data_IF_167065676385
#
_entry.id   IF_167065676385
#
_cell.length_a   1.000
_cell.length_b   1.000
_cell.length_c   1.000
_cell.angle_alpha   90.00
_cell.angle_beta   90.00
_cell.angle_gamma   90.00
#
_symmetry.space_group_name_H-M   'P 1'
#
loop_
_entity.id
_entity.type
_entity.pdbx_description
1 polymer ?
#
# COMPACT_ATOMS: atom_id res chain seq x y z
N UNK A 1 -25.96 4.99 -2.95
CA UNK A 1 -27.67 5.28 -2.39
C UNK A 1 -28.12 3.74 -1.69
N UNK A 2 -28.62 2.90 -2.54
CA UNK A 2 -29.71 2.19 -1.77
C UNK A 2 -29.33 1.33 -0.77
N UNK A 3 -27.89 1.49 -0.26
CA UNK A 3 -27.47 1.10 0.50
C UNK A 3 -27.42 1.67 1.70
N UNK A 4 -26.74 2.87 1.91
CA UNK A 4 -27.83 4.05 2.70
C UNK A 4 -28.88 3.95 3.33
N UNK A 5 -29.67 3.76 2.43
CA UNK A 5 -31.18 3.58 2.95
C UNK A 5 -32.10 2.50 3.40
N UNK A 6 -31.20 1.32 3.37
CA UNK A 6 -31.23 -0.07 4.28
C UNK A 6 -31.94 0.40 5.51
N UNK A 7 -32.93 -0.40 5.87
CA UNK A 7 -33.14 -0.21 7.69
C UNK A 7 -31.95 -1.03 8.20
N UNK A 8 -31.88 -0.66 9.57
CA UNK A 8 -30.64 -1.18 10.19
C UNK A 8 -29.32 -1.62 9.67
N UNK A 9 -28.99 -0.90 8.46
CA UNK A 9 -28.36 -1.12 7.65
C UNK A 9 -27.75 -2.38 7.10
N UNK A 10 -29.01 -3.89 6.87
CA UNK A 10 -29.12 -4.68 6.42
C UNK A 10 -28.22 -5.54 7.80
N UNK A 11 -27.80 -5.12 8.77
CA UNK A 11 -26.61 -5.95 9.99
C UNK A 11 -26.94 -7.42 10.26
N UNK A 12 -28.71 -7.73 10.41
CA UNK A 12 -29.15 -8.72 10.90
C UNK A 12 -29.74 -9.82 8.97
N UNK A 13 -28.97 -9.33 8.10
CA UNK A 13 -29.18 -9.60 7.46
C UNK A 13 -28.08 -11.17 6.94
N UNK A 14 -28.22 -12.46 6.58
CA UNK A 14 -27.31 -13.74 6.43
C UNK A 14 -26.19 -13.19 5.53
N UNK A 15 -26.24 -12.24 4.36
CA UNK A 15 -25.29 -12.23 3.64
C UNK A 15 -25.05 -10.92 3.96
N UNK A 16 -24.83 -9.61 5.13
CA UNK A 16 -24.43 -8.84 4.91
C UNK A 16 -22.98 -8.44 5.46
N UNK A 17 -21.94 -9.59 5.64
CA UNK A 17 -20.71 -9.41 5.48
C UNK A 17 -20.18 -10.06 4.29
N UNK A 18 -20.36 -10.67 3.34
CA UNK A 18 -20.50 -11.16 2.19
C UNK A 18 -20.58 -9.58 1.22
N UNK A 19 -21.94 -9.10 1.21
CA UNK A 19 -21.51 -7.54 1.39
C UNK A 19 -20.84 -6.81 1.11
N UNK A 20 -20.61 -6.62 2.15
CA UNK A 20 -19.50 -5.69 3.25
C UNK A 20 -18.32 -5.78 2.13
N UNK A 21 -17.48 -7.29 2.38
CA UNK A 21 -16.84 -7.49 1.51
C UNK A 21 -16.77 -6.66 -0.06
N UNK A 22 -17.37 -7.12 -0.35
CA UNK A 22 -17.25 -6.46 -1.81
C UNK A 22 -17.50 -5.38 -1.93
N UNK A 23 -18.19 -4.59 -0.97
CA UNK A 23 -17.92 -2.93 -1.10
C UNK A 23 -16.55 -2.45 -0.50
N UNK A 24 -15.84 -3.00 -0.15
CA UNK A 24 -14.53 -2.78 0.30
C UNK A 24 -14.18 -3.38 -0.62
N UNK A 25 -14.12 -4.11 -1.51
CA UNK A 25 -13.40 -4.33 -3.11
C UNK A 25 -13.47 -3.47 -3.84
N UNK A 26 -15.19 -2.63 -3.85
CA UNK A 26 -14.81 -1.92 -4.85
C UNK A 26 -14.46 -0.76 -4.59
N UNK A 27 -14.11 -0.61 -3.20
CA UNK A 27 -13.59 0.74 -2.70
C UNK A 27 -12.10 0.79 -2.84
N UNK A 28 -11.24 -0.40 -2.98
CA UNK A 28 -10.24 -1.18 -3.21
C UNK A 28 -9.48 -0.70 -4.56
N UNK A 29 -10.48 -1.01 -5.49
CA UNK A 29 -10.38 -0.77 -6.87
C UNK A 29 -10.18 0.54 -7.46
N UNK A 30 -11.31 1.26 -6.73
CA UNK A 30 -11.14 2.83 -7.13
C UNK A 30 -9.95 3.51 -6.65
N UNK A 31 -9.30 3.00 -6.10
CA UNK A 31 -8.12 3.90 -5.87
C UNK A 31 -7.62 4.20 -7.12
N UNK A 32 -7.68 3.13 -8.12
CA UNK A 32 -6.51 2.79 -9.16
C UNK A 32 -7.19 3.85 -10.80
N UNK A 33 -8.47 3.55 -10.75
CA UNK A 33 -9.83 4.08 -11.58
C UNK A 33 -10.09 5.36 -11.18
N UNK A 34 -10.35 6.01 -10.45
CA UNK A 34 -10.35 7.54 -10.94
C UNK A 34 -11.13 7.98 -9.23
N UNK A 35 -10.21 8.96 -8.60
CA UNK A 35 -10.78 9.38 -7.60
C UNK A 35 -12.60 9.48 -7.50
N UNK A 36 -12.96 9.12 -6.66
CA UNK A 36 -14.35 9.45 -6.00
C UNK A 36 -14.21 10.68 -5.30
N UNK A 37 -15.25 11.19 -6.56
CA UNK A 37 -15.39 12.96 -6.55
C UNK A 37 -16.61 13.12 -5.89
N UNK A 38 -16.45 13.56 -4.25
CA UNK A 38 -17.52 13.88 -3.17
C UNK A 38 -18.50 14.78 -3.79
N UNK A 39 -17.75 15.72 -4.82
CA UNK A 39 -18.94 16.88 -5.19
C UNK A 39 -19.72 16.82 -5.90
N UNK A 40 -19.52 15.25 -6.99
CA UNK A 40 -20.27 14.83 -7.93
C UNK A 40 -21.49 13.79 -6.81
N UNK A 41 -20.93 13.09 -5.99
CA UNK A 41 -21.56 12.39 -5.61
C UNK A 41 -21.39 12.44 -3.54
N UNK A 42 -21.96 13.34 -3.29
CA UNK A 42 -22.76 13.81 -1.85
C UNK A 42 -22.50 12.27 -0.73
N UNK A 43 -23.06 11.82 -1.24
CA UNK A 43 -23.41 10.09 -0.23
C UNK A 43 -22.51 9.68 -0.18
N UNK A 44 -20.90 9.86 -0.90
CA UNK A 44 -19.75 8.86 -0.73
C UNK A 44 -19.08 8.70 0.62
N UNK A 45 -19.08 10.56 0.93
CA UNK A 45 -18.06 10.16 2.70
C UNK A 45 -18.77 9.15 3.57
N UNK A 46 -20.18 8.95 3.74
CA UNK A 46 -20.69 8.46 4.48
C UNK A 46 -21.10 6.82 4.23
N UNK A 47 -21.07 6.67 2.74
CA UNK A 47 -20.93 5.54 2.08
C UNK A 47 -19.24 4.60 2.85
N UNK A 48 -18.64 5.50 2.40
CA UNK A 48 -17.28 4.92 3.09
C UNK A 48 -16.88 5.08 4.68
N UNK A 49 -17.35 5.56 5.30
CA UNK A 49 -17.20 5.21 6.99
C UNK A 49 -18.22 4.14 7.14
N UNK A 50 -19.25 3.86 6.52
CA UNK A 50 -19.81 2.75 7.20
C UNK A 50 -19.42 1.71 6.65
N UNK A 51 -18.87 1.80 5.29
CA UNK A 51 -17.78 0.36 5.16
C UNK A 51 -16.60 0.19 5.73
N UNK A 52 -15.94 1.22 6.34
CA UNK A 52 -15.11 1.29 6.88
C UNK A 52 -15.54 0.70 8.42
N UNK A 53 -16.66 1.57 9.05
CA UNK A 53 -16.95 0.88 10.35
C UNK A 53 -17.07 -0.30 10.76
N UNK A 54 -17.63 -1.36 9.67
CA UNK A 54 -18.06 -2.73 9.80
C UNK A 54 -16.91 -3.44 9.95
N UNK A 55 -15.29 -2.89 9.47
CA UNK A 55 -14.07 -3.74 9.40
C UNK A 55 -12.84 -3.55 10.40
N UNK A 56 -13.44 -1.67 10.66
CA UNK A 56 -12.96 -1.14 11.91
C UNK A 56 -12.70 -1.91 13.28
N UNK A 57 -14.18 -3.06 13.38
CA UNK A 57 -14.84 -3.54 14.15
C UNK A 57 -13.67 -4.94 14.35
N UNK A 58 -13.00 -5.05 13.88
CA UNK A 58 -12.26 -6.51 13.97
C UNK A 58 -12.67 -7.83 13.55
N UNK A 59 -12.22 -8.94 13.64
CA UNK A 59 -12.44 -10.18 13.37
C UNK A 59 -12.20 -10.74 11.95
N UNK A 60 -12.31 -12.21 11.47
CA UNK A 60 -11.96 -12.73 10.63
C UNK A 60 -12.01 -11.72 9.11
N UNK A 61 -13.27 -11.44 9.00
CA UNK A 61 -13.36 -10.48 7.77
C UNK A 61 -12.76 -9.18 7.52
N UNK A 62 -12.31 -8.80 8.23
CA UNK A 62 -11.53 -7.54 8.50
C UNK A 62 -9.77 -7.94 8.18
N UNK A 63 -9.24 -9.19 8.75
CA UNK A 63 -7.95 -9.87 8.84
C UNK A 63 -8.11 -11.20 7.04
N UNK A 64 -8.99 -10.95 6.44
CA UNK A 64 -8.36 -11.25 5.08
C UNK A 64 -8.87 -10.40 4.03
N UNK A 65 -8.33 -10.46 2.83
CA UNK A 65 -8.57 -9.37 1.87
C UNK A 65 -10.08 -9.63 1.40
N UNK A 66 -10.90 -8.59 0.95
CA UNK A 66 -10.34 -7.08 0.78
C UNK A 66 -9.94 -6.46 2.01
N UNK A 67 -10.50 -6.94 3.26
CA UNK A 67 -10.91 -6.25 4.61
C UNK A 67 -9.45 -5.78 5.26
N UNK A 68 -8.52 -6.30 5.26
CA UNK A 68 -7.19 -5.89 5.84
C UNK A 68 -6.90 -4.66 5.23
N UNK A 69 -7.21 -3.94 3.88
CA UNK A 69 -7.16 -2.68 3.40
C UNK A 69 -8.02 -1.45 3.78
N UNK A 70 -9.07 -2.20 4.74
CA UNK A 70 -9.75 -1.19 5.49
C UNK A 70 -9.31 0.49 5.88
N UNK A 71 -7.66 0.16 6.49
CA UNK A 71 -7.56 1.81 6.78
C UNK A 71 -6.94 3.34 5.65
N UNK A 72 -7.12 2.01 4.85
CA UNK A 72 -6.92 2.72 3.42
C UNK A 72 -8.27 3.41 3.11
N UNK A 73 -8.68 3.32 3.74
CA UNK A 73 -10.15 4.05 3.33
C UNK A 73 -10.43 5.89 3.93
N UNK A 74 -9.11 5.91 4.41
CA UNK A 74 -9.50 7.15 5.39
C UNK A 74 -8.34 8.25 3.75
N UNK A 75 -7.81 7.67 2.92
CA UNK A 75 -7.04 8.36 2.00
C UNK A 75 -8.23 8.84 1.09
N UNK A 76 -9.69 8.13 1.01
CA UNK A 76 -10.57 9.03 0.81
C UNK A 76 -11.56 9.90 1.27
N UNK A 77 -11.03 9.97 2.68
CA UNK A 77 -11.64 10.97 3.23
C UNK A 77 -11.70 12.56 3.91
N UNK A 78 -9.75 13.04 2.47
CA UNK A 78 -9.46 13.77 2.72
C UNK A 78 -9.11 14.49 3.81
N UNK A 79 -9.18 13.54 5.08
CA UNK A 79 -8.16 14.12 6.16
C UNK A 79 -7.10 12.99 6.24
N UNK A 80 -6.26 13.70 6.29
CA UNK A 80 -4.76 13.51 6.89
C UNK A 80 -5.06 12.65 8.37
N UNK A 81 -5.65 11.90 8.09
CA UNK A 81 -5.78 11.26 9.32
C UNK A 81 -4.81 10.22 9.72
N UNK A 82 -4.03 10.29 11.19
CA UNK A 82 -2.60 9.43 11.41
C UNK A 82 -3.52 7.89 11.15
N UNK A 83 -3.13 7.42 10.29
CA UNK A 83 -3.40 5.89 9.58
C UNK A 83 -2.91 4.75 10.90
N UNK A 84 -1.89 5.27 11.56
CA UNK A 84 -0.87 4.72 12.20
C UNK A 84 -1.68 3.88 12.90
N UNK A 85 -2.68 4.06 14.01
CA UNK A 85 -3.45 3.45 14.84
C UNK A 85 -4.49 2.55 14.12
N UNK A 86 -5.26 3.00 12.98
CA UNK A 86 -5.57 2.14 12.11
C UNK A 86 -5.23 0.75 11.76
N UNK A 87 -3.72 1.12 11.20
CA UNK A 87 -2.15 -0.03 10.83
C UNK A 87 -2.52 -1.06 11.95
N UNK A 88 -1.89 -0.20 12.96
CA UNK A 88 -1.75 -1.18 14.20
C UNK A 88 -3.04 -2.08 14.47
N UNK A 89 -4.03 -1.18 14.83
CA UNK A 89 -5.30 -2.40 14.81
C UNK A 89 -5.78 -3.66 13.66
N UNK A 90 -5.19 -2.77 12.44
CA UNK A 90 -5.71 -4.26 11.28
C UNK A 90 -4.23 -5.13 11.55
N UNK A 91 -2.87 -4.63 11.96
CA UNK A 91 -1.94 -5.65 11.91
C UNK A 91 -2.23 -6.60 13.78
N UNK A 92 -3.43 -6.00 14.34
CA UNK A 92 -3.35 -6.90 15.39
C UNK A 92 -4.13 -7.65 15.27
N UNK A 93 -5.43 -7.14 14.71
CA UNK A 93 -6.28 -8.33 13.74
C UNK A 93 -5.83 -9.13 13.03
N UNK A 94 -5.07 -8.90 12.07
CA UNK A 94 -4.36 -9.81 11.23
C UNK A 94 -3.42 -10.79 12.06
N UNK A 95 -2.83 -10.67 13.27
CA UNK A 95 -2.22 -11.47 14.00
C UNK A 95 -2.96 -12.48 14.78
N UNK A 96 -4.62 -11.97 15.15
CA UNK A 96 -5.52 -12.67 16.04
C UNK A 96 -6.28 -13.75 14.62
N UNK A 97 -6.47 -13.55 13.98
CA UNK A 97 -7.22 -13.99 12.80
C UNK A 97 -7.31 -14.27 11.61
N UNK A 98 -6.09 -13.90 11.08
CA UNK A 98 -5.28 -13.69 9.48
C UNK A 98 -4.43 -14.46 9.44
N UNK A 99 -3.80 -15.06 8.07
CA UNK A 99 -2.44 -15.62 7.88
C UNK A 99 -1.33 -14.72 8.05
N UNK A 100 0.03 -15.48 7.38
CA UNK A 100 1.41 -14.70 7.64
C UNK A 100 1.39 -13.96 6.03
N UNK A 101 0.48 -14.03 5.40
CA UNK A 101 0.59 -13.36 4.10
C UNK A 101 -0.14 -12.01 4.59
N UNK A 102 -1.32 -11.85 4.86
CA UNK A 102 -2.40 -11.08 5.45
C UNK A 102 -1.30 -10.06 6.58
N UNK A 103 -0.38 -10.60 7.41
CA UNK A 103 0.18 -9.66 8.54
C UNK A 103 1.64 -9.21 7.26
N UNK A 104 2.05 -10.23 6.39
CA UNK A 104 2.95 -9.62 5.48
C UNK A 104 2.44 -8.18 4.73
N UNK A 105 1.69 -8.50 3.99
CA UNK A 105 0.63 -7.12 3.30
C UNK A 105 0.34 -6.10 4.60
N UNK A 106 -0.66 -6.28 5.59
CA UNK A 106 -0.50 -4.83 6.26
C UNK A 106 0.71 -4.00 6.98
N UNK A 107 1.75 -4.95 7.23
CA UNK A 107 2.87 -4.73 7.36
C UNK A 107 3.78 -4.03 7.03
N UNK A 108 3.45 -3.92 4.99
CA UNK A 108 4.02 -3.80 4.00
C UNK A 108 3.52 -2.35 4.10
N UNK A 109 2.28 -2.01 3.63
CA UNK A 109 1.32 -1.43 3.42
C UNK A 109 1.86 -0.05 4.64
N UNK A 110 1.91 -0.44 5.94
CA UNK A 110 1.87 0.23 7.28
C UNK A 110 3.55 0.85 7.41
N UNK A 111 4.58 -0.21 6.45
CA UNK A 111 6.29 0.21 6.21
C UNK A 111 6.25 1.39 5.56
N UNK A 112 5.41 1.55 4.17
CA UNK A 112 5.36 2.34 2.91
C UNK A 112 5.05 4.29 3.50
N UNK A 113 4.03 3.64 4.31
CA UNK A 113 3.41 4.84 4.42
C UNK A 113 3.89 5.56 5.99
N UNK A 114 4.82 5.03 6.84
CA UNK A 114 5.80 5.94 7.93
C UNK A 114 6.67 5.70 7.08
N UNK A 115 7.73 5.32 6.23
CA UNK A 115 8.69 5.98 5.05
C UNK A 115 8.59 7.09 4.54
N UNK A 116 7.05 7.40 3.69
CA UNK A 116 6.65 8.56 2.95
C UNK A 116 6.57 9.59 4.21
N UNK A 117 5.79 9.35 5.65
CA UNK A 117 5.44 10.36 6.73
C UNK A 117 6.57 11.36 6.86
N UNK A 118 6.42 12.78 7.13
CA UNK A 118 7.11 13.96 8.10
C UNK A 118 7.07 13.07 9.92
N UNK A 119 8.47 13.40 10.13
CA UNK A 119 8.59 13.18 11.56
C UNK A 119 9.52 11.74 11.72
N UNK A 120 9.81 11.63 10.73
CA UNK A 120 11.09 10.20 10.84
C UNK A 120 10.38 9.10 11.04
N UNK A 121 11.35 7.77 10.89
CA UNK A 121 10.77 6.37 10.79
C UNK A 121 10.74 5.35 11.83
N UNK A 122 9.70 5.88 12.96
CA UNK A 122 10.16 4.95 14.14
C UNK A 122 9.58 3.65 13.97
N UNK A 123 10.01 2.27 14.17
CA UNK A 123 10.27 0.90 14.12
C UNK A 123 9.79 0.69 12.68
N UNK A 124 10.42 1.25 11.69
CA UNK A 124 10.67 0.85 10.76
C UNK A 124 11.40 -0.55 10.18
N UNK A 125 12.85 -0.06 10.83
CA UNK A 125 13.76 -1.42 10.81
C UNK A 125 12.73 -2.75 11.33
N UNK A 126 12.25 -2.29 12.78
CA UNK A 126 11.65 -3.72 12.98
C UNK A 126 10.34 -4.57 12.02
N UNK A 127 9.54 -3.75 11.25
CA UNK A 127 9.15 -4.13 10.59
C UNK A 127 9.79 -4.11 8.93
N UNK A 128 10.90 -4.08 8.73
CA UNK A 128 11.39 -4.56 7.78
C UNK A 128 12.12 -5.72 7.58
N UNK A 129 12.52 -5.65 8.93
CA UNK A 129 13.39 -7.35 9.81
C UNK A 129 12.70 -8.02 9.57
N UNK A 130 11.02 -7.69 10.04
CA UNK A 130 10.02 -9.49 9.85
C UNK A 130 9.08 -9.42 8.61
N UNK A 131 9.20 -7.97 7.66
CA UNK A 131 8.75 -8.54 6.26
C UNK A 131 9.56 -8.78 5.56
N UNK A 132 10.88 -9.39 5.81
CA UNK A 132 12.19 -9.69 5.34
C UNK A 132 11.88 -11.76 5.09
N UNK A 133 11.49 -11.52 6.89
CA UNK A 133 10.99 -12.55 6.99
C UNK A 133 9.80 -13.51 6.39
N UNK A 134 8.57 -12.41 6.83
CA UNK A 134 7.12 -13.34 6.02
C UNK A 134 7.28 -13.24 4.70
N UNK A 135 7.62 -12.32 4.02
CA UNK A 135 8.01 -12.22 2.11
C UNK A 135 8.76 -13.73 1.75
N UNK A 136 9.76 -14.29 2.56
CA UNK A 136 10.36 -15.05 2.31
C UNK A 136 9.56 -16.44 2.00
N UNK A 137 9.06 -17.02 3.68
CA UNK A 137 8.10 -17.55 3.92
C UNK A 137 6.79 -17.94 3.12
N UNK A 138 6.03 -16.79 3.35
CA UNK A 138 4.93 -17.17 1.60
C UNK A 138 5.17 -16.70 0.83
N UNK A 139 6.56 -16.49 0.23
CA UNK A 139 6.75 -17.15 -1.11
C UNK A 139 6.54 -15.57 -2.15
N UNK A 140 6.02 -14.64 -1.66
CA UNK A 140 5.27 -13.85 -2.43
C UNK A 140 6.56 -12.47 -3.18
N UNK A 141 6.95 -12.91 -4.24
CA UNK A 141 8.16 -11.88 -4.76
C UNK A 141 7.50 -10.66 -4.89
N UNK A 142 6.20 -10.55 -5.12
CA UNK A 142 5.59 -8.94 -5.12
C UNK A 142 5.45 -8.09 -3.92
N UNK A 143 5.03 -8.93 -2.76
CA UNK A 143 5.55 -8.23 -1.42
C UNK A 143 7.14 -7.64 -1.37
N UNK A 144 7.68 -8.99 -1.66
CA UNK A 144 9.53 -9.32 -1.48
C UNK A 144 9.76 -7.30 -2.94
N UNK A 145 9.46 -7.05 -3.35
CA UNK A 145 9.68 -6.48 -4.18
C UNK A 145 9.36 -4.76 -3.43
N UNK A 146 8.07 -4.51 -2.80
CA UNK A 146 7.86 -3.69 -1.94
C UNK A 146 8.57 -3.19 -0.76
N UNK A 147 8.77 -4.70 0.01
CA UNK A 147 10.10 -4.26 0.71
C UNK A 147 11.72 -3.88 0.70
N UNK A 148 11.51 -4.17 -0.71
CA UNK A 148 12.77 -3.89 -0.79
C UNK A 148 12.82 -2.02 -1.33
N UNK A 149 12.05 -1.85 -2.25
CA UNK A 149 11.61 -0.62 -2.26
C UNK A 149 11.15 0.29 -0.95
N UNK A 150 10.13 -0.01 0.32
CA UNK A 150 10.74 0.50 1.57
C UNK A 150 11.51 0.76 1.73
N UNK A 151 12.91 -0.29 2.11
CA UNK A 151 14.17 -0.14 2.48
C UNK A 151 14.78 0.64 1.91
N UNK A 152 14.95 0.66 0.31
CA UNK A 152 15.41 1.75 -0.24
C UNK A 152 15.10 3.15 -0.32
N UNK A 153 13.67 3.54 -0.23
CA UNK A 153 13.34 5.15 0.51
C UNK A 153 14.09 5.36 1.90
N UNK A 154 13.79 4.51 2.78
CA UNK A 154 14.34 4.86 4.05
C UNK A 154 16.61 5.02 4.53
N UNK A 155 16.75 4.05 3.58
CA UNK A 155 18.29 4.25 3.25
C UNK A 155 18.61 5.27 2.46
N UNK A 156 17.72 5.88 1.23
CA UNK A 156 17.90 7.01 1.34
C UNK A 156 17.61 8.35 2.12
N UNK A 157 16.80 8.30 2.61
CA UNK A 157 16.34 9.69 3.53
C UNK A 157 17.07 9.67 4.84
N UNK A 158 18.08 8.36 5.32
CA UNK A 158 19.04 8.17 6.05
C UNK A 158 20.42 8.42 5.91
N UNK A 159 20.91 8.32 4.33
CA UNK A 159 21.65 9.03 3.34
C UNK A 159 22.91 7.81 2.95
N UNK A 160 22.21 6.46 3.38
CA UNK A 160 23.02 5.27 2.94
C UNK A 160 22.37 5.12 1.46
N UNK A 161 23.12 5.65 0.41
CA UNK A 161 23.48 5.91 -0.84
C UNK A 161 23.53 4.67 -1.73
N UNK A 162 24.38 3.87 -1.51
CA UNK A 162 25.18 2.40 -1.41
C UNK A 162 23.81 1.45 -1.29
N UNK A 163 23.29 1.47 0.15
CA UNK A 163 22.35 0.25 0.50
C UNK A 163 20.87 0.46 -0.11
N UNK A 164 20.70 2.38 -0.60
CA UNK A 164 19.52 2.32 -0.98
C UNK A 164 19.64 1.84 -2.77
N UNK A 165 20.83 1.97 -3.44
CA UNK A 165 20.93 1.42 -4.44
C UNK A 165 20.66 0.16 -4.62
N UNK A 166 21.27 -1.26 -3.98
CA UNK A 166 21.32 -2.06 -3.83
C UNK A 166 19.95 -2.81 -3.46
N UNK A 167 18.87 -2.00 -2.66
CA UNK A 167 17.69 -2.33 -2.31
C UNK A 167 16.61 -2.01 -3.53
N UNK A 168 16.97 -0.75 -4.12
CA UNK A 168 16.21 -0.71 -5.21
C UNK A 168 16.30 -1.19 -6.98
N UNK A 169 17.58 -1.68 -6.94
CA UNK A 169 17.90 -2.95 -8.11
C UNK A 169 17.74 -3.72 -7.63
N UNK A 170 17.27 -4.99 -6.52
CA UNK A 170 16.61 -5.99 -6.37
C UNK A 170 15.06 -5.38 -5.99
N UNK A 171 14.60 -4.39 -5.92
CA UNK A 171 13.21 -4.33 -5.76
C UNK A 171 12.91 -4.40 -7.73
N UNK A 172 13.25 -3.79 -8.52
CA UNK A 172 13.08 -3.40 -9.71
C UNK A 172 13.30 -5.05 -10.37
N UNK A 173 14.23 -5.54 -10.31
CA UNK A 173 14.39 -6.98 -10.54
C UNK A 173 13.27 -8.21 -9.93
N UNK A 174 12.60 -8.26 -8.69
CA UNK A 174 11.55 -8.46 -8.66
C UNK A 174 10.58 -8.63 -9.62
N UNK A 175 10.20 -6.86 -9.48
CA UNK A 175 9.02 -6.02 -10.27
C UNK A 175 8.74 -6.81 -11.55
N UNK A 176 10.13 -7.04 -12.42
CA UNK A 176 9.77 -7.22 -13.71
C UNK A 176 9.96 -8.90 -13.60
N UNK A 177 9.96 -9.73 -12.57
CA UNK A 177 10.02 -11.04 -12.65
C UNK A 177 8.75 -11.60 -12.60
N UNK A 178 7.82 -10.52 -11.67
CA UNK A 178 6.42 -10.78 -11.31
C UNK A 178 5.92 -10.10 -12.06
N UNK A 179 6.19 -9.01 -13.27
CA UNK A 179 5.26 -8.35 -14.17
C UNK A 179 4.28 -7.36 -13.32
N UNK A 180 5.48 -6.84 -12.41
CA UNK A 180 4.36 -5.73 -11.95
C UNK A 180 5.14 -4.71 -12.46
N UNK A 181 4.74 -4.08 -13.31
CA UNK A 181 5.86 -3.48 -14.36
C UNK A 181 5.16 -1.52 -13.93
N UNK A 182 3.97 -2.01 -13.55
CA UNK A 182 3.19 -0.24 -12.81
C UNK A 182 4.74 0.93 -11.87
N UNK A 183 5.30 -0.31 -11.06
CA UNK A 183 6.33 0.23 -10.39
C UNK A 183 7.64 0.39 -10.61
N UNK A 184 7.92 0.04 -11.73
CA UNK A 184 9.32 0.05 -12.45
C UNK A 184 9.65 1.76 -12.99
N UNK A 185 8.49 2.35 -13.11
CA UNK A 185 9.63 3.70 -13.37
C UNK A 185 9.81 4.55 -11.95
N UNK A 186 9.23 4.26 -11.41
CA UNK A 186 9.29 4.72 -10.32
C UNK A 186 10.92 4.14 -9.67
N UNK A 187 11.31 3.32 -9.55
CA UNK A 187 12.36 2.62 -9.20
C UNK A 187 13.52 3.21 -9.73
N UNK A 188 13.28 3.07 -11.55
CA UNK A 188 14.29 3.73 -12.13
C UNK A 188 14.69 5.07 -11.82
N UNK A 189 13.80 6.06 -11.29
CA UNK A 189 13.42 7.11 -11.13
C UNK A 189 14.22 7.40 -9.94
N UNK A 190 14.67 6.43 -8.70
CA UNK A 190 15.11 6.35 -7.85
C UNK A 190 16.54 6.41 -8.21
N UNK A 191 17.02 5.06 -8.76
CA UNK A 191 18.61 4.89 -9.42
C UNK A 191 18.74 5.90 -10.21
N UNK A 192 18.33 6.85 -11.33
CA UNK A 192 18.52 8.05 -11.85
C UNK A 192 19.31 9.03 -10.59
N UNK A 193 18.12 9.38 -9.86
CA UNK A 193 18.36 9.60 -8.96
C UNK A 193 20.06 9.91 -8.11
N UNK A 194 20.38 8.56 -7.56
CA UNK A 194 21.39 7.68 -6.73
C UNK A 194 22.99 8.36 -8.17
N UNK A 195 22.24 7.73 -9.15
CA UNK A 195 23.45 8.16 -10.34
C UNK A 195 23.85 9.63 -10.57
N UNK A 196 22.80 11.03 -10.38
CA UNK A 196 23.12 11.87 -10.41
C UNK A 196 23.90 12.39 -8.99
N UNK A 197 23.68 11.98 -8.13
CA UNK A 197 24.21 12.35 -6.76
C UNK A 197 25.91 11.68 -6.65
N UNK A 198 25.99 10.71 -7.64
CA UNK A 198 27.27 10.38 -7.82
C UNK A 198 28.19 11.31 -8.54
N UNK A 199 27.64 11.92 -9.49
CA UNK A 199 27.94 12.61 -10.10
C UNK A 199 27.86 12.25 -11.83
N UNK A 200 27.13 11.19 -12.03
CA UNK A 200 27.05 10.68 -13.13
C UNK A 200 26.11 10.96 -14.21
N UNK A 201 26.02 12.24 -14.03
CA UNK A 201 24.92 13.06 -15.49
C UNK A 201 24.02 12.37 -16.23
N UNK A 202 25.35 11.92 -16.88
CA UNK A 202 24.85 11.35 -18.54
C UNK A 202 23.77 9.78 -18.10
N UNK A 203 24.35 9.10 -17.41
CA UNK A 203 23.90 7.81 -16.58
C UNK A 203 22.61 8.25 -16.10
N UNK A 204 21.90 9.36 -15.66
CA UNK A 204 21.16 9.92 -14.36
C UNK A 204 20.03 9.93 -15.52
N UNK A 205 20.35 11.11 -16.36
CA UNK A 205 19.87 11.12 -17.84
C UNK A 205 19.12 10.34 -18.45
N UNK A 206 20.13 9.37 -18.63
CA UNK A 206 19.48 7.93 -19.42
C UNK A 206 18.61 7.19 -18.68
N UNK A 207 18.51 7.03 -17.25
CA UNK A 207 17.93 6.26 -16.71
C UNK A 207 16.43 6.95 -16.32
N UNK A 208 16.55 8.05 -16.36
CA UNK A 208 14.98 8.65 -16.45
C UNK A 208 14.45 8.97 -17.98
N UNK A 209 15.06 8.76 -18.77
CA UNK A 209 14.54 8.77 -20.61
C UNK A 209 13.93 7.48 -20.16
N UNK A 210 14.46 6.79 -19.76
CA UNK A 210 14.33 5.17 -19.86
C UNK A 210 12.78 5.04 -18.86
N UNK A 211 12.40 5.61 -17.71
CA UNK A 211 11.76 6.10 -16.54
C UNK A 211 10.71 6.01 -16.99
N UNK A 212 10.34 7.50 -18.05
CA UNK A 212 9.58 8.09 -18.74
C UNK A 212 9.23 7.17 -19.77
N UNK A 213 9.56 6.41 -20.34
CA UNK A 213 9.31 5.33 -21.89
C UNK A 213 8.49 4.31 -21.13
N UNK A 214 8.82 3.57 -20.04
CA UNK A 214 8.21 2.85 -19.15
C UNK A 214 6.78 3.00 -18.96
N UNK A 215 6.76 4.68 -18.33
CA UNK A 215 5.76 5.11 -17.51
C UNK A 215 4.62 5.52 -18.64
N UNK A 216 4.74 6.07 -19.93
CA UNK A 216 3.97 5.44 -20.84
C UNK A 216 3.87 4.13 -21.47
N UNK A 217 4.40 3.32 -21.63
CA UNK A 217 4.15 2.27 -22.04
C UNK A 217 3.15 1.26 -21.00
N UNK A 218 3.42 1.43 -19.52
CA UNK A 218 2.26 0.90 -18.83
C UNK A 218 1.00 1.96 -18.25
N UNK A 219 1.27 2.92 -18.91
CA UNK A 219 0.10 4.04 -18.52
C UNK A 219 -0.08 4.34 -17.06
N UNK A 220 1.41 4.67 -16.23
CA UNK A 220 1.32 5.14 -15.26
C UNK A 220 1.97 6.67 -14.86
#
# INVERSE_FOLDING_TARGET
AAFLDAPDHEESHPLHGMRMRARMLHLFMLVDIDPLDAGEYPWIPEYILRVRDFFEKGGPDAATMPGIVWPMTAFFLSGWHDVRPSMDAALANCRAYGGEWEIGVTLMFRTHMVVDAPGGMPGVDDDLAELRVLSRRVGDRWVRAQVCSAAGEAAMARGFYDEAKSEYEEALRLAFEVGAYAETPFLMARLAELAYRAGERSQALAALDEANAAAERYSV
#
